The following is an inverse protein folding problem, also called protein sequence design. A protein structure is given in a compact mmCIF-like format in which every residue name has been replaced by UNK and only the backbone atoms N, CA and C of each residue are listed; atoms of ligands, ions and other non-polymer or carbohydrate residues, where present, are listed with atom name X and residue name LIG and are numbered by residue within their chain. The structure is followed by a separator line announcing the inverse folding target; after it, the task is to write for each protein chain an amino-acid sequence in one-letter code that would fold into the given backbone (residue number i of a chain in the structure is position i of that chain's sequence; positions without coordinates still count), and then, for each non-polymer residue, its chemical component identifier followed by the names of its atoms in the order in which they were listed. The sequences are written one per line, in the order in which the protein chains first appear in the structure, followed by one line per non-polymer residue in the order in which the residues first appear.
data_IF_328504250115
#
_entry.id   IF_328504250115
#
_cell.length_a   1.000
_cell.length_b   1.000
_cell.length_c   1.000
_cell.angle_alpha   90.00
_cell.angle_beta   90.00
_cell.angle_gamma   90.00
#
_symmetry.space_group_name_H-M   'P 1'
#
loop_
_entity.id
_entity.type
_entity.pdbx_description
1 polymer ?
#
# COMPACT_ATOMS: atom_id res chain seq x y z
N UNK A 1 35.22 -13.47 12.66
CA UNK A 1 33.72 -13.76 13.32
C UNK A 1 33.15 -12.75 12.35
N UNK A 2 31.76 -12.78 12.51
CA UNK A 2 30.39 -12.47 11.34
C UNK A 2 30.50 -11.31 11.85
N UNK A 3 30.69 -10.10 10.72
CA UNK A 3 29.97 -8.65 10.35
C UNK A 3 28.39 -8.84 10.59
N UNK A 4 28.11 -8.34 12.02
CA UNK A 4 26.69 -8.29 12.07
C UNK A 4 26.34 -7.08 11.05
N UNK A 5 25.43 -7.07 9.81
CA UNK A 5 24.82 -6.15 8.77
C UNK A 5 23.84 -6.08 9.57
N UNK A 6 24.27 -4.12 10.19
CA UNK A 6 23.19 -3.81 10.82
C UNK A 6 22.55 -3.21 9.53
N UNK A 7 21.25 -3.20 9.14
CA UNK A 7 20.54 -2.89 8.22
C UNK A 7 20.19 -1.36 8.69
N UNK A 8 20.80 -0.93 7.30
CA UNK A 8 20.49 0.80 6.87
C UNK A 8 19.09 0.96 7.27
N UNK A 9 18.41 2.42 7.96
CA UNK A 9 17.04 2.43 8.51
C UNK A 9 16.17 2.18 6.85
N UNK A 10 16.94 2.58 5.79
CA UNK A 10 16.07 2.11 4.44
C UNK A 10 15.85 1.04 4.00
N UNK A 11 16.78 -0.17 4.59
CA UNK A 11 16.74 -1.68 4.27
C UNK A 11 15.40 -2.20 5.35
N UNK A 12 15.15 -1.63 6.97
CA UNK A 12 14.07 -2.05 7.43
C UNK A 12 12.98 -1.80 6.53
N UNK A 13 13.00 -0.10 7.06
CA UNK A 13 11.75 0.44 6.15
C UNK A 13 10.88 -0.09 4.73
N UNK A 14 12.22 -0.64 3.84
CA UNK A 14 12.01 -1.41 2.92
C UNK A 14 11.19 -2.94 2.94
N UNK A 15 11.76 -3.58 4.29
CA UNK A 15 11.31 -4.81 4.34
C UNK A 15 10.04 -4.68 5.37
N UNK A 16 9.99 -3.66 6.09
CA UNK A 16 8.28 -3.17 6.30
C UNK A 16 7.43 -2.99 5.45
N UNK A 17 7.58 -2.51 4.74
CA UNK A 17 6.82 -2.09 3.31
C UNK A 17 6.63 -3.41 2.50
N UNK A 18 7.22 -4.31 2.35
CA UNK A 18 7.07 -5.33 1.65
C UNK A 18 6.17 -6.08 2.34
N UNK A 19 6.57 -6.43 3.60
CA UNK A 19 5.74 -7.04 4.45
C UNK A 19 3.72 -6.87 4.58
N UNK A 20 3.84 -4.97 4.31
CA UNK A 20 2.42 -4.84 4.11
C UNK A 20 2.20 -5.33 3.05
N UNK A 21 2.74 -4.96 1.44
CA UNK A 21 1.78 -5.01 0.80
C UNK A 21 1.45 -6.37 0.33
N UNK A 22 2.79 -7.48 0.89
CA UNK A 22 2.27 -8.72 1.11
C UNK A 22 0.81 -9.27 1.26
N UNK A 23 0.51 -8.41 2.78
CA UNK A 23 -0.68 -8.64 3.66
C UNK A 23 -1.89 -7.96 2.62
N UNK A 24 -1.43 -6.92 2.46
CA UNK A 24 -2.42 -6.05 1.16
C UNK A 24 -3.00 -7.76 -0.20
N UNK A 25 -1.66 -7.74 -0.67
CA UNK A 25 -2.47 -9.14 -1.76
C UNK A 25 -2.74 -10.43 -0.92
N UNK A 26 -2.28 -10.62 0.14
CA UNK A 26 -2.59 -12.14 0.94
C UNK A 26 -4.38 -11.55 1.40
N UNK A 27 -4.49 -10.52 1.56
CA UNK A 27 -5.86 -10.57 2.19
C UNK A 27 -6.94 -10.75 0.85
N UNK A 28 -6.75 -10.80 0.00
CA UNK A 28 -7.75 -11.01 -1.19
C UNK A 28 -8.17 -12.39 -1.35
N UNK A 29 -7.66 -13.67 -0.56
CA UNK A 29 -7.56 -14.65 -0.56
C UNK A 29 -8.31 -15.05 0.92
N UNK A 30 -8.94 -14.06 1.76
CA UNK A 30 -9.77 -13.96 2.72
C UNK A 30 -11.10 -13.40 2.42
N UNK A 31 -12.21 -14.00 3.16
CA UNK A 31 -13.14 -13.37 2.82
C UNK A 31 -13.56 -12.10 3.64
N UNK A 32 -14.11 -10.87 2.87
CA UNK A 32 -13.71 -9.82 3.58
C UNK A 32 -15.00 -9.06 3.99
N UNK A 33 -16.36 -9.97 3.53
CA UNK A 33 -17.34 -9.46 4.02
C UNK A 33 -18.87 -10.49 3.59
N UNK A 34 -19.43 -11.11 4.51
CA UNK A 34 -20.47 -11.83 4.69
C UNK A 34 -20.25 -12.86 3.83
N UNK A 35 -18.66 -13.76 3.89
CA UNK A 35 -17.98 -14.70 3.46
C UNK A 35 -18.03 -14.73 2.28
N UNK A 36 -17.91 -13.41 1.72
CA UNK A 36 -17.28 -13.78 0.39
C UNK A 36 -16.20 -12.32 0.16
N UNK A 37 -15.38 -12.83 -0.87
CA UNK A 37 -13.97 -12.15 -1.08
C UNK A 37 -13.92 -10.98 -2.05
N UNK A 38 -13.01 -10.53 -2.11
CA UNK A 38 -12.43 -9.71 -3.42
C UNK A 38 -11.97 -10.29 -4.49
N UNK A 39 -12.80 -11.77 -4.98
CA UNK A 39 -12.10 -12.58 -5.88
C UNK A 39 -13.18 -12.52 -6.62
N UNK A 40 -14.28 -12.93 -6.16
CA UNK A 40 -16.00 -13.30 -6.09
C UNK A 40 -16.40 -11.86 -6.82
N UNK A 41 -16.22 -10.67 -6.44
CA UNK A 41 -16.52 -9.33 -6.75
C UNK A 41 -16.19 -8.96 -8.08
N UNK A 42 -16.81 -8.84 -8.84
CA UNK A 42 -16.04 -7.59 -10.13
C UNK A 42 -16.20 -6.40 -10.26
N UNK A 43 -14.84 -5.81 -10.57
CA UNK A 43 -14.79 -4.49 -11.04
C UNK A 43 -15.35 -3.69 -11.05
N UNK A 44 -16.33 -4.32 -11.84
CA UNK A 44 -17.73 -2.73 -11.85
C UNK A 44 -18.40 -2.32 -10.54
N UNK A 45 -18.19 -3.44 -9.49
CA UNK A 45 -18.90 -3.25 -8.62
C UNK A 45 -18.11 -2.07 -7.36
N UNK A 46 -16.94 -2.22 -7.72
CA UNK A 46 -16.40 -0.69 -7.47
C UNK A 46 -16.78 0.37 -7.37
N UNK A 47 -17.60 0.59 -8.52
CA UNK A 47 -18.26 2.05 -9.18
C UNK A 47 -19.89 1.93 -9.40
N UNK A 48 -20.40 0.78 -9.02
CA UNK A 48 -21.88 0.05 -8.87
C UNK A 48 -22.38 0.28 -7.58
N UNK A 49 -23.22 0.90 -7.06
CA UNK A 49 -23.88 0.31 -5.24
C UNK A 49 -24.87 -1.18 -5.74
N UNK A 50 -25.22 -1.42 -6.59
CA UNK A 50 -26.01 -2.77 -6.73
C UNK A 50 -24.73 -3.82 -7.12
N UNK A 51 -25.28 -5.20 -6.85
CA UNK A 51 -24.30 -6.17 -7.18
C UNK A 51 -24.34 -6.40 -8.67
N UNK A 52 -22.94 -6.64 -9.36
CA UNK A 52 -23.06 -6.39 -11.12
C UNK A 52 -22.64 -7.88 -11.20
N UNK A 53 -23.03 -9.11 -10.20
CA UNK A 53 -22.96 -10.26 -10.64
C UNK A 53 -21.73 -10.78 -10.13
N UNK A 54 -21.47 -12.04 -10.52
CA UNK A 54 -19.93 -12.75 -10.28
C UNK A 54 -18.82 -12.57 -11.29
N UNK A 55 -17.63 -12.18 -10.98
CA UNK A 55 -16.52 -12.29 -11.73
C UNK A 55 -15.89 -13.85 -12.43
N UNK A 56 -16.15 -13.66 -13.68
CA UNK A 56 -15.74 -14.85 -14.52
C UNK A 56 -14.26 -14.88 -14.48
N UNK A 57 -13.46 -13.84 -14.64
CA UNK A 57 -11.85 -13.70 -14.80
C UNK A 57 -11.24 -12.94 -13.55
N UNK A 58 -10.05 -13.66 -13.10
CA UNK A 58 -9.34 -12.89 -12.04
C UNK A 58 -8.62 -11.47 -12.08
N UNK A 59 -8.56 -10.85 -13.87
CA UNK A 59 -8.36 -9.66 -13.51
C UNK A 59 -9.68 -8.44 -14.16
N UNK A 60 -10.61 -9.23 -13.95
CA UNK A 60 -12.19 -8.41 -14.51
C UNK A 60 -12.66 -8.41 -12.18
N UNK A 61 -11.65 -8.70 -11.37
CA UNK A 61 -12.44 -8.76 -10.19
C UNK A 61 -11.62 -7.62 -9.26
N UNK A 62 -11.63 -7.54 -7.94
CA UNK A 62 -11.44 -6.73 -7.23
C UNK A 62 -10.19 -7.16 -6.50
N UNK A 63 -9.57 -8.41 -6.83
CA UNK A 63 -8.15 -8.87 -6.83
C UNK A 63 -7.36 -8.54 -7.14
N UNK A 64 -7.90 -7.87 -8.48
CA UNK A 64 -6.42 -7.48 -9.45
C UNK A 64 -5.81 -6.33 -8.48
N UNK A 65 -6.98 -5.15 -8.74
CA UNK A 65 -5.66 -3.92 -8.36
C UNK A 65 -5.09 -4.18 -6.80
N UNK A 66 -5.62 -5.22 -6.33
CA UNK A 66 -4.89 -5.65 -4.80
C UNK A 66 -3.62 -6.40 -5.21
N UNK A 67 -3.77 -7.33 -6.30
CA UNK A 67 -2.27 -8.53 -6.60
C UNK A 67 -1.48 -7.22 -7.14
N UNK A 68 -2.04 -5.84 -7.87
CA UNK A 68 -0.78 -4.34 -8.47
C UNK A 68 0.23 -4.27 -6.88
N UNK A 69 -1.21 -3.91 -5.86
CA UNK A 69 -0.70 -3.49 -4.90
C UNK A 69 0.90 -4.48 -4.20
N UNK A 70 0.55 -5.92 -4.65
CA UNK A 70 1.67 -6.70 -4.29
C UNK A 70 2.52 -6.62 -4.89
N UNK A 71 2.65 -6.46 -6.18
CA UNK A 71 4.06 -6.36 -7.05
C UNK A 71 4.30 -5.24 -7.33
N UNK A 72 3.60 -4.02 -6.56
CA UNK A 72 4.40 -2.35 -6.53
C UNK A 72 5.38 -2.70 -4.99
N UNK A 73 4.54 -2.91 -4.37
CA UNK A 73 5.29 -3.36 -3.14
C UNK A 73 6.53 -4.20 -2.68
N UNK A 74 6.67 -5.57 -3.64
CA UNK A 74 7.53 -6.15 -4.64
C UNK A 74 8.83 -5.49 -5.04
N UNK A 75 8.37 -5.03 -5.94
CA UNK A 75 9.14 -4.07 -6.82
C UNK A 75 9.66 -3.05 -6.23
N UNK A 76 8.69 -1.99 -5.60
CA UNK A 76 9.59 -1.21 -4.69
C UNK A 76 10.78 -1.23 -3.67
N UNK A 77 10.13 -2.12 -2.49
CA UNK A 77 11.30 -3.02 -1.88
C UNK A 77 12.48 -3.26 -2.21
N UNK A 78 12.42 -3.65 -3.69
CA UNK A 78 13.60 -4.23 -4.30
C UNK A 78 14.46 -3.08 -4.73
N UNK A 79 13.91 -2.27 -5.18
CA UNK A 79 14.47 -0.97 -5.87
C UNK A 79 14.68 -0.09 -4.85
N UNK A 80 14.35 -0.41 -3.62
CA UNK A 80 14.27 0.67 -2.82
C UNK A 80 13.67 2.00 -2.91
N UNK A 81 12.44 1.85 -3.67
CA UNK A 81 12.35 3.37 -4.88
C UNK A 81 10.91 3.96 -4.02
N UNK A 82 10.94 4.75 -3.06
CA UNK A 82 9.76 5.23 -2.35
C UNK A 82 8.41 5.48 -3.37
N UNK A 83 8.71 6.00 -4.38
CA UNK A 83 7.59 6.36 -5.77
C UNK A 83 6.95 5.32 -5.89
N UNK A 84 7.54 3.90 -6.43
CA UNK A 84 6.66 2.89 -6.81
C UNK A 84 6.33 2.18 -4.99
N UNK A 85 6.74 2.10 -3.80
CA UNK A 85 5.81 2.11 -2.77
C UNK A 85 4.39 3.09 -2.57
N UNK A 86 4.84 4.14 -2.86
CA UNK A 86 3.87 5.17 -2.84
C UNK A 86 2.41 4.78 -3.77
N UNK A 87 2.92 4.98 -4.87
CA UNK A 87 1.71 4.07 -5.77
C UNK A 87 1.08 2.62 -5.59
N UNK A 88 1.47 2.05 -5.06
CA UNK A 88 1.01 0.90 -4.50
C UNK A 88 0.20 1.00 -3.35
N UNK A 89 0.55 2.13 -2.15
CA UNK A 89 -0.12 2.42 -1.44
C UNK A 89 -1.27 3.35 -1.32
N UNK A 90 -1.34 3.93 -2.76
CA UNK A 90 -2.06 4.75 -3.21
C UNK A 90 -3.40 3.84 -3.96
N UNK A 91 -2.89 3.00 -4.58
CA UNK A 91 -3.98 2.51 -5.20
C UNK A 91 -4.31 1.36 -4.38
N UNK A 92 -4.10 0.68 -3.48
CA UNK A 92 -4.39 -0.02 -2.12
C UNK A 92 -5.57 0.92 -1.62
N UNK A 93 -5.21 1.88 -0.75
CA UNK A 93 -6.05 2.62 -0.38
C UNK A 93 -7.42 2.82 -1.15
N UNK A 94 -7.51 3.34 -2.21
CA UNK A 94 -7.76 3.68 -3.26
C UNK A 94 -9.36 2.71 -3.61
N UNK A 95 -8.74 1.75 -3.97
CA UNK A 95 -9.61 0.33 -3.89
C UNK A 95 -10.32 0.19 -2.50
N UNK A 96 -9.67 0.20 -1.84
CA UNK A 96 -10.70 0.04 -0.33
C UNK A 96 -11.37 0.74 0.51
N UNK A 97 -11.38 2.35 0.11
CA UNK A 97 -12.05 3.34 0.44
C UNK A 97 -13.43 3.28 -0.84
N UNK A 98 -12.76 3.23 -1.92
CA UNK A 98 -14.29 3.14 -3.32
C UNK A 98 -14.99 2.05 -2.72
N UNK A 99 -14.43 0.93 -2.34
CA UNK A 99 -15.54 -0.52 -1.73
C UNK A 99 -16.07 -0.19 -0.75
N UNK A 100 -15.51 0.63 0.53
CA UNK A 100 -15.92 1.02 1.63
C UNK A 100 -16.96 1.68 1.40
N UNK A 101 -17.09 2.75 0.36
CA UNK A 101 -18.08 4.32 0.19
C UNK A 101 -19.23 3.51 -0.61
N UNK A 102 -19.08 2.47 -1.82
CA UNK A 102 -19.89 1.65 -2.18
C UNK A 102 -21.21 0.99 -1.33
N UNK A 103 -20.00 0.15 -0.49
CA UNK A 103 -21.26 -0.91 0.26
C UNK A 103 -21.90 0.49 1.27
N UNK A 104 -21.17 1.42 1.45
CA UNK A 104 -22.22 2.34 2.80
C UNK A 104 -23.52 2.76 1.99
N UNK A 105 -23.13 2.91 0.58
CA UNK A 105 -24.20 3.49 -0.11
C UNK A 105 -25.43 3.05 -0.27
N UNK A 106 -25.20 1.03 -0.09
CA UNK A 106 -25.92 0.52 -0.38
C UNK A 106 -27.27 -0.31 0.41
N UNK A 107 -26.96 0.79 1.79
CA UNK A 107 -27.91 0.39 2.81
C UNK A 107 -27.93 -0.95 3.97
N UNK A 108 -27.22 -1.67 3.70
CA UNK A 108 -26.80 -3.24 4.15
C UNK A 108 -25.80 -2.99 4.86
N UNK A 109 -24.95 -2.12 5.10
CA UNK A 109 -24.23 -2.13 5.89
C UNK A 109 -23.83 -2.55 7.42
N UNK A 110 -23.57 -3.93 8.02
CA UNK A 110 -23.65 -4.47 9.11
C UNK A 110 -22.06 -4.71 9.63
N UNK A 111 -21.76 -4.11 10.31
CA UNK A 111 -20.06 -4.54 11.10
C UNK A 111 -19.55 -5.22 11.56
N UNK A 112 -20.62 -6.57 11.91
CA UNK A 112 -21.04 -7.89 12.56
C UNK A 112 -20.21 -8.77 10.92
N UNK A 113 -20.79 -7.93 9.82
CA UNK A 113 -20.49 -9.24 8.64
C UNK A 113 -18.90 -8.73 7.72
N UNK A 114 -18.27 -7.75 9.16
CA UNK A 114 -16.98 -7.59 8.60
C UNK A 114 -16.10 -8.39 8.65
N UNK A 115 -15.15 -9.28 7.84
CA UNK A 115 -14.26 -10.64 7.90
C UNK A 115 -13.53 -10.30 8.49
N UNK A 116 -12.02 -11.35 8.74
CA UNK A 116 -10.94 -11.35 9.06
C UNK A 116 -9.75 -10.42 7.72
N UNK A 117 -10.01 -11.02 6.64
CA UNK A 117 -10.02 -10.59 5.09
C UNK A 117 -9.27 -8.61 5.03
N UNK A 118 -10.86 -8.03 6.02
CA UNK A 118 -10.65 -6.64 5.31
C UNK A 118 -10.02 -6.01 6.27
N UNK A 119 -10.38 -6.74 7.74
CA UNK A 119 -9.22 -6.03 8.93
C UNK A 119 -7.23 -6.15 8.21
N UNK A 120 -7.30 -7.17 8.00
CA UNK A 120 -5.64 -7.53 6.68
C UNK A 120 -5.47 -7.13 6.23
N UNK A 121 -6.50 -6.34 5.11
CA UNK A 121 -6.06 -5.10 4.27
C UNK A 121 -5.80 -4.03 4.93
N UNK A 122 -6.67 -3.39 5.76
CA UNK A 122 -6.48 -2.18 6.65
C UNK A 122 -4.88 -2.44 7.17
N UNK A 123 -4.12 -3.52 7.68
CA UNK A 123 -3.04 -3.60 8.53
C UNK A 123 -2.04 -3.35 7.77
N UNK A 124 -2.14 -4.21 6.99
CA UNK A 124 -1.63 -4.58 5.00
C UNK A 124 -1.12 -2.99 4.92
N UNK A 125 -2.11 -2.43 4.85
CA UNK A 125 -1.84 -0.92 4.20
C UNK A 125 -1.49 0.25 5.53
N UNK A 126 -1.50 -0.45 6.62
CA UNK A 126 -0.99 0.77 7.90
C UNK A 126 0.83 0.24 7.58
N UNK A 127 1.08 -1.33 7.48
CA UNK A 127 2.29 -1.06 7.44
C UNK A 127 2.98 -0.80 6.31
N UNK A 128 2.26 -0.96 5.13
CA UNK A 128 3.25 -0.32 3.83
C UNK A 128 3.23 0.97 4.46
N UNK A 129 2.53 1.55 4.46
CA UNK A 129 2.78 3.26 5.01
C UNK A 129 3.58 3.49 5.98
N UNK A 130 3.72 2.95 7.39
CA UNK A 130 4.66 2.64 8.35
C UNK A 130 6.13 2.54 7.37
N UNK A 131 6.32 1.31 6.96
CA UNK A 131 7.73 1.49 6.16
C UNK A 131 8.42 1.85 4.99
N UNK A 132 7.10 2.61 4.55
CA UNK A 132 7.43 4.29 3.81
C UNK A 132 8.12 4.78 4.50
N UNK A 133 7.32 5.01 6.01
CA UNK A 133 7.98 7.04 6.61
C UNK A 133 9.32 6.33 7.27
N UNK A 134 9.25 5.18 7.33
CA UNK A 134 10.09 4.34 8.53
C UNK A 134 12.20 5.05 7.43
N UNK A 135 11.64 4.81 5.85
CA UNK A 135 13.17 4.81 5.04
C UNK A 135 13.11 6.47 5.00
N UNK A 136 12.80 7.30 5.43
CA UNK A 136 12.89 8.89 5.86
C UNK A 136 13.15 9.38 4.62
N UNK A 137 12.70 10.62 4.45
CA UNK A 137 13.48 11.97 3.52
C UNK A 137 14.92 11.87 3.08
N UNK A 138 15.02 11.70 1.84
CA UNK A 138 16.45 11.95 1.71
C UNK A 138 17.09 12.90 1.84
N UNK A 139 17.91 13.29 3.42
CA UNK A 139 18.54 14.60 3.55
C UNK A 139 19.29 14.51 1.91
N UNK A 140 18.79 15.53 0.99
CA UNK A 140 19.21 16.59 0.44
C UNK A 140 20.34 16.68 1.34
N UNK A 141 21.43 16.94 1.18
CA UNK A 141 22.51 17.95 1.60
C UNK A 141 22.59 19.11 0.84
N UNK A 142 21.10 20.28 1.69
CA UNK A 142 21.78 21.29 0.65
C UNK A 142 22.89 22.13 1.98
N UNK A 143 23.76 21.84 1.18
CA UNK A 143 24.87 21.94 1.28
C UNK A 143 25.08 23.00 0.17
N UNK A 144 24.15 23.73 0.38
CA UNK A 144 24.43 25.55 -0.72
C UNK A 144 25.99 25.98 -0.05
N UNK A 145 27.03 25.68 -0.39
CA UNK A 145 28.01 26.36 -0.51
C UNK A 145 28.28 28.32 -0.31
N UNK A 146 27.34 28.44 1.27
CA UNK A 146 27.33 29.83 1.61
C UNK A 146 28.53 30.60 1.91
N UNK A 147 29.27 29.44 2.05
CA UNK A 147 31.22 30.53 2.41
C UNK A 147 31.82 31.17 1.31
N UNK A 148 31.06 30.91 0.22
CA UNK A 148 31.80 31.67 -1.44
C UNK A 148 32.01 33.25 -0.62
N UNK A 149 31.05 33.60 0.36
CA UNK A 149 30.85 35.21 0.45
C UNK A 149 31.44 36.23 1.82
N UNK A 150 32.39 34.98 2.10
CA UNK A 150 33.30 35.86 3.56
C UNK A 150 34.86 35.58 2.84
N UNK A 151 34.91 36.43 1.42
CA UNK A 151 36.21 37.39 1.10
C UNK A 151 35.97 38.64 1.68
N UNK A 152 36.58 38.91 2.63
CA UNK A 152 36.74 40.73 3.28
C UNK A 152 37.50 41.30 1.89
N UNK A 153 36.79 42.30 2.07
CA UNK A 153 37.42 43.54 0.47
C UNK A 153 38.55 43.86 0.86
N UNK A 154 39.72 43.82 0.06
CA UNK A 154 40.95 44.15 -0.01
C UNK A 154 40.78 45.74 1.03
N UNK A 155 41.59 45.86 1.95
CA UNK A 155 41.94 47.71 2.71
C UNK A 155 42.78 48.74 1.81
#
# INVERSE_FOLDING_TARGET
MRQWITPTRRGIGASVALVGALGVAASVYLSWYASDGPRDWPLQQLFQASPAGTATAYWGSVAAPLAVVGLLGALGALLRFRFILGLGWIIGSATFILWSIMRAIDDEWRTQDLESGAWLCVAGLVVLLGGILAMGPRQEEVEAPLRMFDDDPPQ
#
